data_IF_325083014990
#
_entry.id   IF_325083014990
#
_cell.length_a   1.000
_cell.length_b   1.000
_cell.length_c   1.000
_cell.angle_alpha   90.00
_cell.angle_beta   90.00
_cell.angle_gamma   90.00
#
_symmetry.space_group_name_H-M   'P 1'
#
loop_
_entity.id
_entity.type
_entity.pdbx_description
1 polymer ?
#
# COMPACT_ATOMS: atom_id res chain seq x y z
N UNK A 1 35.56 -1.06 -39.24
CA UNK A 1 35.16 -0.94 -37.71
C UNK A 1 34.03 -0.03 -37.88
N UNK A 2 33.05 -1.13 -37.11
CA UNK A 2 31.44 -0.52 -36.88
C UNK A 2 31.24 -0.70 -35.65
N UNK A 3 30.51 0.57 -35.32
CA UNK A 3 30.15 0.31 -33.85
C UNK A 3 28.49 0.33 -33.64
N UNK A 4 28.35 -1.03 -32.79
CA UNK A 4 26.49 -1.12 -32.76
C UNK A 4 26.48 -0.02 -31.72
N UNK A 5 25.32 0.96 -32.11
CA UNK A 5 24.68 1.68 -31.23
C UNK A 5 23.59 0.70 -30.93
N UNK A 6 23.88 0.45 -29.38
CA UNK A 6 22.85 -0.23 -28.55
C UNK A 6 21.82 0.56 -28.47
N UNK A 7 20.32 0.21 -28.68
CA UNK A 7 19.37 0.98 -28.09
C UNK A 7 18.93 0.56 -26.44
N UNK A 8 19.78 0.76 -25.45
CA UNK A 8 19.56 0.29 -24.20
C UNK A 8 17.80 0.95 -24.19
N UNK A 9 17.05 -0.06 -24.50
CA UNK A 9 15.66 0.11 -23.57
C UNK A 9 15.16 0.36 -22.96
N UNK A 10 14.85 0.92 -22.31
CA UNK A 10 14.42 1.71 -20.88
C UNK A 10 13.04 0.65 -20.89
N UNK A 11 13.71 -0.23 -20.12
CA UNK A 11 12.48 -1.28 -19.57
C UNK A 11 11.54 -0.32 -18.69
N UNK A 12 10.17 -0.58 -18.84
CA UNK A 12 9.42 0.56 -17.74
C UNK A 12 9.55 -0.41 -16.51
N UNK A 13 10.44 0.44 -15.55
CA UNK A 13 10.63 0.09 -14.48
C UNK A 13 9.24 0.15 -13.15
N UNK A 14 8.72 -1.22 -13.03
CA UNK A 14 7.76 -1.65 -12.52
C UNK A 14 7.52 -0.88 -11.41
N UNK A 15 6.90 0.45 -11.14
CA UNK A 15 6.97 1.02 -10.12
C UNK A 15 6.04 0.59 -8.80
N UNK A 16 7.65 0.40 -8.55
CA UNK A 16 7.38 -0.80 -6.67
C UNK A 16 6.89 -0.02 -5.99
N UNK A 17 5.11 0.06 -6.01
CA UNK A 17 4.39 1.38 -4.54
C UNK A 17 5.19 0.51 -3.65
N UNK A 18 5.49 1.63 -2.89
CA UNK A 18 5.96 0.87 -1.45
C UNK A 18 5.13 0.43 -0.74
N UNK A 19 4.99 -1.36 0.00
CA UNK A 19 3.95 -1.68 0.44
C UNK A 19 2.80 -0.73 1.67
N UNK A 20 4.06 0.14 2.44
CA UNK A 20 3.20 1.35 3.20
C UNK A 20 2.02 1.92 2.39
N UNK A 21 2.63 2.06 1.25
CA UNK A 21 1.72 3.20 0.68
C UNK A 21 0.44 2.35 0.26
N UNK A 22 0.61 1.45 -0.11
CA UNK A 22 -0.69 0.51 -0.47
C UNK A 22 -1.53 0.12 0.38
N UNK A 23 -1.32 -0.25 2.02
CA UNK A 23 -1.55 -0.64 3.18
C UNK A 23 -2.58 0.48 3.59
N UNK A 24 -1.80 1.76 3.60
CA UNK A 24 -2.58 2.89 3.70
C UNK A 24 -3.75 3.55 2.78
N UNK A 25 -3.37 3.12 1.41
CA UNK A 25 -4.83 3.31 0.40
C UNK A 25 -5.82 2.29 0.50
N UNK A 26 -5.80 0.83 1.36
CA UNK A 26 -6.37 0.06 1.24
C UNK A 26 -7.27 0.54 2.83
N UNK A 27 -6.52 1.29 3.84
CA UNK A 27 -7.45 1.84 4.86
C UNK A 27 -7.69 2.92 4.24
N UNK A 28 -7.88 3.85 3.95
CA UNK A 28 -8.67 4.93 3.34
C UNK A 28 -9.52 4.45 2.55
N UNK A 29 -9.34 3.40 1.79
CA UNK A 29 -10.55 3.19 1.08
C UNK A 29 -11.88 1.72 1.88
N UNK A 30 -11.38 1.45 2.66
CA UNK A 30 -12.38 1.25 4.21
C UNK A 30 -12.76 1.92 4.81
N UNK A 31 -12.33 3.15 4.82
CA UNK A 31 -12.55 3.80 5.92
C UNK A 31 -13.72 5.01 4.96
N UNK A 32 -13.67 4.87 3.83
CA UNK A 32 -14.78 5.30 3.03
C UNK A 32 -15.63 4.68 2.53
N UNK A 33 -15.50 3.06 2.46
CA UNK A 33 -16.90 2.15 2.55
C UNK A 33 -17.97 2.33 4.08
N UNK A 34 -16.70 2.50 5.16
CA UNK A 34 -17.96 2.58 6.50
C UNK A 34 -18.59 3.89 6.34
N UNK A 35 -17.91 4.96 5.81
CA UNK A 35 -19.01 5.77 5.41
C UNK A 35 -19.53 6.33 4.45
N UNK A 36 -19.77 5.68 3.84
CA UNK A 36 -20.68 5.61 2.48
C UNK A 36 -21.24 4.71 1.93
N UNK A 37 -21.25 3.52 2.33
CA UNK A 37 -21.71 2.37 2.07
C UNK A 37 -23.21 1.97 2.38
N UNK A 38 -24.42 2.07 1.96
CA UNK A 38 -25.59 1.82 2.27
C UNK A 38 -25.91 0.52 2.63
N UNK A 39 -25.04 -0.79 2.73
CA UNK A 39 -25.12 -1.96 3.46
C UNK A 39 -24.35 -1.53 4.75
N UNK A 40 -25.53 -2.35 5.74
CA UNK A 40 -24.79 -1.92 7.25
C UNK A 40 -23.11 -3.45 7.18
N UNK A 41 -23.83 -4.29 6.87
CA UNK A 41 -22.68 -5.12 6.91
C UNK A 41 -21.35 -4.86 6.37
N UNK A 42 -21.18 -4.09 4.90
CA UNK A 42 -20.09 -3.67 4.44
C UNK A 42 -19.22 -2.41 5.39
N UNK A 43 -20.43 -1.74 5.95
CA UNK A 43 -19.80 -0.68 6.62
C UNK A 43 -18.84 -1.39 8.12
N UNK A 44 -19.74 -2.53 8.83
CA UNK A 44 -18.87 -3.41 9.94
C UNK A 44 -17.69 -3.79 9.51
N UNK A 45 -17.39 -4.88 8.31
CA UNK A 45 -16.63 -5.23 7.51
C UNK A 45 -15.14 -3.99 7.71
N UNK A 46 -15.96 -3.36 6.64
CA UNK A 46 -14.76 -2.32 6.54
C UNK A 46 -14.44 -1.49 7.60
N UNK A 47 -14.80 -1.36 8.93
CA UNK A 47 -14.62 -1.08 9.70
C UNK A 47 -13.31 -1.89 10.43
N UNK A 48 -13.75 -3.60 10.61
CA UNK A 48 -13.11 -4.17 11.16
C UNK A 48 -11.59 -4.19 9.72
N UNK A 49 -11.35 -4.23 8.67
CA UNK A 49 -10.33 -3.96 7.99
C UNK A 49 -9.64 -2.48 8.12
N UNK A 50 -10.07 -1.58 7.97
CA UNK A 50 -9.83 -0.26 8.56
C UNK A 50 -8.91 -0.14 9.65
N UNK A 51 -9.21 -0.77 10.85
CA UNK A 51 -8.77 -1.26 12.26
C UNK A 51 -7.40 -1.93 12.03
N UNK A 52 -7.51 -3.01 10.84
CA UNK A 52 -6.85 -4.23 11.18
C UNK A 52 -5.58 -3.67 10.35
N UNK A 53 -5.78 -2.95 9.21
CA UNK A 53 -4.91 -2.50 8.45
C UNK A 53 -3.83 -1.21 9.35
N UNK A 54 -4.74 -0.46 10.23
CA UNK A 54 -3.78 0.53 11.11
C UNK A 54 -3.12 -0.16 11.88
N UNK A 55 -3.51 -1.48 12.76
CA UNK A 55 -2.65 -1.89 13.54
C UNK A 55 -1.62 -2.74 12.77
N UNK A 56 -1.51 -3.15 11.52
CA UNK A 56 -0.50 -3.61 10.98
C UNK A 56 0.68 -2.36 10.81
N UNK A 57 0.09 -1.39 10.08
CA UNK A 57 0.82 -0.37 9.64
C UNK A 57 1.70 0.33 10.74
N UNK A 58 1.40 0.18 11.94
CA UNK A 58 1.83 0.24 13.41
C UNK A 58 2.82 -0.50 13.96
N UNK A 59 2.76 -1.57 13.62
CA UNK A 59 3.79 -2.74 13.71
C UNK A 59 4.40 -2.61 12.73
N UNK A 60 4.44 -2.27 11.40
CA UNK A 60 5.64 -2.19 10.52
C UNK A 60 6.48 -1.12 11.19
N UNK A 61 6.00 -0.09 11.27
CA UNK A 61 6.82 1.08 11.85
C UNK A 61 7.12 0.81 12.99
N UNK A 62 6.93 -0.06 14.30
CA UNK A 62 8.36 -0.50 15.41
C UNK A 62 8.70 -1.11 14.98
N UNK A 63 8.67 -2.50 13.64
CA UNK A 63 9.72 -3.11 13.20
C UNK A 63 11.21 -2.43 12.40
N UNK A 64 10.80 -1.12 12.15
CA UNK A 64 11.81 -0.25 11.29
C UNK A 64 12.53 0.60 12.35
N UNK A 65 11.57 1.17 13.38
CA UNK A 65 12.52 1.70 14.50
C UNK A 65 13.36 0.77 15.46
N UNK A 66 13.08 -0.32 15.48
CA UNK A 66 13.90 -1.02 15.64
C UNK A 66 15.20 -1.77 15.56
N UNK A 67 15.06 -1.70 14.17
CA UNK A 67 16.23 -2.13 13.20
C UNK A 67 17.12 -0.82 13.06
N UNK A 68 16.90 0.06 13.84
CA UNK A 68 17.82 1.26 13.41
C UNK A 68 18.51 1.94 14.47
N UNK A 69 18.42 1.19 15.68
CA UNK A 69 19.21 1.05 17.18
C UNK A 69 20.09 0.79 17.09
#
# INVERSE_FOLDING_TARGET
MTDPKTPSGRVPGRTRVPTEALLRAVRDAAERLTRFSRDPDVRREAGNVAQSVGKLLDAIRKAGAEKGR
#
